data_IF_856961938559
#
_entry.id   IF_856961938559
#
_cell.length_a   1.000
_cell.length_b   1.000
_cell.length_c   1.000
_cell.angle_alpha   90.00
_cell.angle_beta   90.00
_cell.angle_gamma   90.00
#
_symmetry.space_group_name_H-M   'P 1'
#
loop_
_entity.id
_entity.type
_entity.pdbx_description
1 polymer ?
#
# COMPACT_ATOMS: atom_id res chain seq x y z
N UNK A 1 -5.60 -9.36 8.46
CA UNK A 1 -6.39 -8.45 8.28
C UNK A 1 -8.08 -8.75 7.60
N UNK A 2 -9.03 -7.73 7.36
CA UNK A 2 -10.20 -8.20 6.95
C UNK A 2 -9.88 -7.47 5.53
N UNK A 3 -10.54 -8.50 4.26
CA UNK A 3 -10.46 -7.81 2.72
C UNK A 3 -11.26 -6.51 2.89
N UNK A 4 -11.79 -5.95 3.50
CA UNK A 4 -12.65 -4.34 3.11
C UNK A 4 -10.96 -3.20 3.94
N UNK A 5 -10.73 -3.53 4.76
CA UNK A 5 -9.73 -2.53 5.72
C UNK A 5 -8.30 -3.35 5.03
N UNK A 6 -7.91 -4.61 4.15
CA UNK A 6 -6.94 -3.95 2.92
C UNK A 6 -6.84 -3.43 1.80
N UNK A 7 -8.42 -3.56 1.03
CA UNK A 7 -8.22 -2.81 -0.09
C UNK A 7 -8.58 -1.29 0.49
N UNK A 8 -9.28 -0.54 1.53
CA UNK A 8 -8.95 0.55 2.45
C UNK A 8 -7.34 0.99 1.90
N UNK A 9 -6.48 0.19 2.54
CA UNK A 9 -4.90 0.48 2.73
C UNK A 9 -4.29 0.75 1.64
N UNK A 10 -4.96 -0.17 0.70
CA UNK A 10 -4.86 -0.36 -0.79
C UNK A 10 -4.86 0.96 -1.59
N UNK A 11 -6.39 1.37 -1.68
CA UNK A 11 -7.08 3.22 -2.31
C UNK A 11 -6.50 4.24 -1.58
N UNK A 12 -5.69 4.28 -0.43
CA UNK A 12 -5.29 5.02 0.87
C UNK A 12 -3.82 5.73 -0.42
N UNK A 13 -2.74 4.14 -0.19
CA UNK A 13 -1.67 4.39 -0.44
C UNK A 13 -1.46 4.83 -1.71
N UNK A 14 -2.56 4.39 -2.77
CA UNK A 14 -2.52 4.62 -4.37
C UNK A 14 -2.58 6.29 -4.27
N UNK A 15 -3.95 7.14 -3.43
CA UNK A 15 -4.44 7.94 -3.77
C UNK A 15 -3.12 9.35 -3.05
N UNK A 16 -2.10 8.33 -1.72
CA UNK A 16 -1.25 9.09 -1.44
C UNK A 16 -0.10 8.92 -2.41
N UNK A 17 0.12 8.15 -2.89
CA UNK A 17 1.18 8.62 -4.35
C UNK A 17 0.61 8.83 -5.29
N UNK A 18 -0.82 9.10 -6.25
CA UNK A 18 -1.08 10.25 -6.84
C UNK A 18 -0.78 11.26 -6.69
N UNK A 19 -1.22 11.93 -4.89
CA UNK A 19 -0.91 13.53 -4.73
C UNK A 19 0.32 14.00 -4.72
N UNK A 20 1.24 12.48 -4.28
CA UNK A 20 3.12 12.67 -4.21
C UNK A 20 2.84 13.24 -2.73
N UNK A 21 2.29 12.68 -1.67
CA UNK A 21 2.22 12.93 -0.49
C UNK A 21 2.79 11.49 0.39
N UNK A 22 4.22 11.72 -0.12
CA UNK A 22 4.78 10.38 0.05
C UNK A 22 5.08 9.86 1.73
N UNK A 23 4.99 10.55 2.76
CA UNK A 23 5.27 10.39 4.01
C UNK A 23 3.92 9.48 4.28
N UNK A 24 2.64 10.03 4.02
CA UNK A 24 1.71 8.87 4.55
C UNK A 24 1.73 7.54 3.89
N UNK A 25 2.63 7.85 2.20
CA UNK A 25 2.22 6.29 1.48
C UNK A 25 3.70 5.79 2.28
N UNK A 26 4.41 6.25 3.01
CA UNK A 26 5.70 5.76 3.92
C UNK A 26 4.96 4.71 5.37
N UNK A 27 4.25 5.82 6.05
CA UNK A 27 3.37 5.49 6.81
C UNK A 27 2.45 4.17 6.97
N UNK A 28 1.79 4.17 5.91
CA UNK A 28 1.35 2.96 5.25
C UNK A 28 1.62 1.83 4.93
N UNK A 29 3.17 1.65 3.93
CA UNK A 29 4.10 0.44 4.33
C UNK A 29 4.45 0.26 5.86
N UNK A 30 4.44 1.51 6.67
CA UNK A 30 5.47 0.56 8.26
C UNK A 30 3.97 0.02 9.05
N UNK A 31 2.98 0.78 8.97
CA UNK A 31 2.05 0.13 9.48
C UNK A 31 1.44 -1.55 9.27
N UNK A 32 1.88 -1.43 7.84
CA UNK A 32 1.53 -2.73 7.23
C UNK A 32 2.90 -4.05 7.83
N UNK A 33 3.77 -3.40 8.15
CA UNK A 33 5.37 -4.03 8.41
C UNK A 33 5.08 -4.48 10.10
N UNK A 34 4.37 -3.50 10.90
CA UNK A 34 4.39 -3.46 12.02
C UNK A 34 3.22 -4.50 12.46
N UNK A 35 2.47 -4.74 11.78
CA UNK A 35 1.27 -5.47 11.57
C UNK A 35 1.69 -7.09 11.10
N UNK A 36 2.71 -7.18 10.61
CA UNK A 36 3.47 -8.26 9.90
C UNK A 36 2.11 -8.51 8.94
N UNK A 37 1.81 -7.77 7.79
CA UNK A 37 0.49 -8.26 6.63
C UNK A 37 1.43 -8.32 5.79
N UNK A 38 2.04 -9.40 5.50
CA UNK A 38 2.89 -9.43 4.20
C UNK A 38 2.31 -9.29 2.94
N UNK A 39 1.17 -10.02 2.68
CA UNK A 39 0.27 -10.13 1.51
C UNK A 39 -0.20 -8.26 1.19
N UNK A 40 -0.34 -7.33 2.16
CA UNK A 40 -0.47 -5.88 1.74
C UNK A 40 0.88 -5.56 1.50
N UNK A 41 2.18 -6.18 1.69
CA UNK A 41 3.26 -5.47 1.42
C UNK A 41 3.86 -5.82 0.20
N UNK A 42 3.12 -7.57 -0.67
CA UNK A 42 3.27 -7.84 -2.17
C UNK A 42 2.16 -7.00 -2.52
N UNK A 43 0.97 -6.74 -2.36
CA UNK A 43 0.11 -5.73 -3.31
C UNK A 43 1.00 -4.77 -3.40
N UNK A 44 1.09 -3.98 -2.27
CA UNK A 44 2.21 -2.54 -2.43
C UNK A 44 3.21 -2.13 -3.29
N UNK A 45 4.14 -3.47 -3.62
CA UNK A 45 5.13 -3.90 -4.33
C UNK A 45 4.93 -3.74 -5.49
N UNK A 46 3.70 -4.87 -5.48
CA UNK A 46 3.27 -5.15 -7.29
C UNK A 46 2.58 -3.58 -8.22
N UNK A 47 2.36 -2.77 -7.16
CA UNK A 47 1.79 -1.48 -7.54
C UNK A 47 3.00 -1.01 -8.11
N UNK A 48 4.68 -0.65 -7.98
CA UNK A 48 5.48 0.01 -8.26
C UNK A 48 5.92 -0.98 -9.39
N UNK A 49 6.00 -1.85 -9.76
CA UNK A 49 6.78 -2.60 -10.72
C UNK A 49 5.49 -2.74 -12.01
N UNK A 50 6.06 -1.39 -13.03
CA UNK A 50 5.70 -1.20 -14.03
C UNK A 50 4.79 -2.48 -14.91
N UNK A 51 3.48 -2.26 -14.75
CA UNK A 51 2.90 -3.24 -15.86
C UNK A 51 3.36 -3.35 -17.05
N UNK A 52 4.46 -4.69 -17.26
CA UNK A 52 4.85 -5.30 -18.36
C UNK A 52 3.65 -4.59 -19.53
N UNK A 53 3.80 -3.50 -20.16
CA UNK A 53 2.92 -3.25 -21.33
C UNK A 53 2.77 -4.10 -22.37
#
# INVERSE_FOLDING_TARGET
>A
MSENTRLAYLAEYRDARRKGDYERAIDIVFDAIERGEQHLLDEIRGLHTKAAA
#
